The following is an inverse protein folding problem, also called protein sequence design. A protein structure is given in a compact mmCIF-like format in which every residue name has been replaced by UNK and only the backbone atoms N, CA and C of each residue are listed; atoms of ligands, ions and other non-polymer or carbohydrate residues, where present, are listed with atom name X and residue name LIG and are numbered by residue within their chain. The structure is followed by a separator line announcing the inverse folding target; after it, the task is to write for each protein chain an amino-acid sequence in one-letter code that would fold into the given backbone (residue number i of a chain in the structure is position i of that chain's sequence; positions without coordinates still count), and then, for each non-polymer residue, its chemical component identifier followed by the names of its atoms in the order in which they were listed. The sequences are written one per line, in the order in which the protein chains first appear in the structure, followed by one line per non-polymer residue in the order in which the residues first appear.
data_IF_900433499224
#
_entry.id   IF_900433499224
#
_cell.length_a   1.000
_cell.length_b   1.000
_cell.length_c   1.000
_cell.angle_alpha   90.00
_cell.angle_beta   90.00
_cell.angle_gamma   90.00
#
_symmetry.space_group_name_H-M   'P 1'
#
loop_
_entity.id
_entity.type
_entity.pdbx_description
1 polymer ?
#
# COMPACT_ATOMS: atom_id res chain seq x y z
N UNK A 1 13.80 -21.64 -8.96
CA UNK A 1 12.57 -21.16 -8.39
C UNK A 1 12.61 -19.73 -7.27
N UNK A 2 11.97 -18.43 -8.10
CA UNK A 2 12.12 -17.57 -6.78
C UNK A 2 10.92 -17.58 -6.42
N UNK A 3 10.91 -17.06 -4.88
CA UNK A 3 9.75 -16.97 -4.22
C UNK A 3 9.56 -15.37 -3.62
N UNK A 4 7.96 -15.12 -3.84
CA UNK A 4 7.67 -13.77 -2.95
C UNK A 4 6.55 -14.21 -1.76
N UNK A 5 6.55 -13.21 -1.06
CA UNK A 5 5.29 -12.94 0.17
C UNK A 5 4.85 -12.09 -0.08
N UNK A 6 3.26 -12.21 0.46
CA UNK A 6 2.59 -10.86 -0.05
C UNK A 6 1.39 -10.72 0.95
N UNK A 7 0.74 -9.45 1.88
CA UNK A 7 -0.26 -9.67 2.20
C UNK A 7 -1.61 -9.97 1.54
N UNK A 8 -2.18 -10.43 2.97
CA UNK A 8 -3.75 -11.34 1.90
C UNK A 8 -4.51 -10.20 1.58
N UNK A 9 -4.23 -9.12 2.36
CA UNK A 9 -5.36 -7.34 1.98
C UNK A 9 -4.43 -6.79 0.58
N UNK A 10 -3.63 -7.31 0.10
CA UNK A 10 -3.17 -6.58 -1.09
C UNK A 10 -3.94 -6.32 -2.13
N UNK A 11 -3.80 -5.20 -2.75
CA UNK A 11 -4.63 -4.21 -4.12
C UNK A 11 -5.04 -5.53 -5.07
N UNK A 12 -6.07 -5.34 -5.31
CA UNK A 12 -6.71 -6.54 -6.23
C UNK A 12 -5.68 -6.78 -8.06
N UNK A 13 -5.47 -5.69 -7.97
CA UNK A 13 -4.48 -5.59 -9.47
C UNK A 13 -3.43 -6.06 -9.09
N UNK A 14 -2.13 -5.90 -8.14
CA UNK A 14 -1.17 -6.67 -8.00
C UNK A 14 -1.25 -8.00 -7.45
N UNK A 15 -2.51 -8.15 -6.99
CA UNK A 15 -2.87 -9.97 -6.43
C UNK A 15 -2.92 -10.37 -7.75
N UNK A 16 -3.82 -10.13 -8.92
CA UNK A 16 -4.33 -10.76 -10.18
C UNK A 16 -2.70 -10.56 -11.20
N UNK A 17 -2.53 -10.12 -11.25
CA UNK A 17 -0.89 -9.60 -11.45
C UNK A 17 -0.09 -10.99 -11.06
N UNK A 18 0.22 -11.15 -9.76
CA UNK A 18 0.88 -12.40 -9.35
C UNK A 18 0.46 -13.51 -9.50
N UNK A 19 -0.73 -13.56 -9.50
CA UNK A 19 -1.62 -14.98 -9.72
C UNK A 19 -1.74 -15.86 -11.31
N UNK A 20 -1.47 -14.91 -12.11
CA UNK A 20 -1.54 -14.71 -13.35
C UNK A 20 -0.34 -14.55 -14.21
N UNK A 21 0.56 -13.66 -13.64
CA UNK A 21 2.14 -13.33 -14.51
C UNK A 21 2.98 -14.29 -13.58
N UNK A 22 3.22 -14.37 -12.26
CA UNK A 22 4.49 -15.05 -11.95
C UNK A 22 4.67 -16.36 -12.30
N UNK A 23 3.48 -16.84 -12.82
CA UNK A 23 3.65 -18.04 -13.49
C UNK A 23 4.45 -18.53 -14.20
N UNK A 24 4.09 -17.70 -15.35
CA UNK A 24 4.70 -17.41 -16.60
C UNK A 24 6.52 -16.89 -16.57
N UNK A 25 7.10 -16.09 -15.35
CA UNK A 25 7.91 -16.26 -15.08
C UNK A 25 8.89 -17.60 -13.91
N UNK A 26 8.00 -18.56 -13.77
CA UNK A 26 8.24 -19.28 -12.24
C UNK A 26 8.46 -18.70 -11.59
N UNK A 27 8.07 -17.82 -10.91
CA UNK A 27 8.03 -16.73 -9.72
C UNK A 27 7.15 -17.68 -8.83
N UNK A 28 7.03 -18.21 -7.45
CA UNK A 28 6.39 -18.46 -6.50
C UNK A 28 6.02 -17.79 -5.85
N UNK A 29 4.62 -17.84 -5.47
CA UNK A 29 4.02 -16.53 -4.49
C UNK A 29 3.55 -17.36 -3.24
N UNK A 30 3.21 -16.72 -1.87
CA UNK A 30 2.50 -16.99 -0.83
C UNK A 30 1.85 -15.65 -0.45
N UNK A 31 0.59 -15.53 0.15
CA UNK A 31 -0.15 -14.98 0.86
C UNK A 31 0.33 -14.64 2.54
N UNK A 32 0.12 -13.83 3.09
CA UNK A 32 0.47 -13.53 4.98
C UNK A 32 -0.49 -13.11 4.95
N UNK A 33 -0.72 -13.28 6.67
CA UNK A 33 -1.85 -12.38 7.34
C UNK A 33 -0.60 -10.89 7.96
N UNK A 34 -1.04 -9.95 7.13
CA UNK A 34 -0.38 -8.30 7.75
C UNK A 34 -0.26 -8.61 9.16
N UNK A 35 -1.50 -8.54 10.18
CA UNK A 35 -1.08 -8.79 11.42
C UNK A 35 -0.16 -9.72 12.39
N UNK A 36 0.39 -10.76 11.44
CA UNK A 36 0.77 -11.87 12.08
C UNK A 36 1.95 -12.41 11.55
N UNK A 37 3.37 -11.79 12.52
CA UNK A 37 4.88 -11.48 12.22
C UNK A 37 4.93 -13.31 12.02
N UNK A 38 4.52 -13.63 12.48
CA UNK A 38 4.60 -15.49 12.68
C UNK A 38 4.55 -16.39 11.82
N UNK A 39 3.25 -15.73 11.12
CA UNK A 39 2.59 -16.29 9.67
C UNK A 39 3.57 -15.94 8.92
N UNK A 40 4.30 -14.88 8.73
CA UNK A 40 5.05 -14.53 7.65
C UNK A 40 6.25 -14.83 7.99
N UNK A 41 7.14 -15.20 8.81
CA UNK A 41 8.22 -16.28 9.23
C UNK A 41 7.93 -17.42 8.81
N UNK A 42 6.74 -18.01 9.10
CA UNK A 42 6.81 -19.61 8.53
C UNK A 42 6.36 -19.56 7.26
N UNK A 43 6.17 -18.75 6.85
CA UNK A 43 6.34 -19.19 4.79
C UNK A 43 7.66 -18.66 4.24
N UNK A 44 8.67 -18.07 4.94
CA UNK A 44 9.91 -17.64 4.30
C UNK A 44 10.78 -19.25 4.14
N UNK A 45 11.15 -19.23 2.79
CA UNK A 45 11.93 -20.35 2.41
C UNK A 45 13.20 -19.91 1.85
N UNK A 46 14.00 -20.82 1.73
CA UNK A 46 15.42 -20.47 1.29
C UNK A 46 16.12 -19.60 0.01
N UNK A 47 14.93 -20.20 -1.11
CA UNK A 47 14.43 -19.57 -2.18
C UNK A 47 13.71 -18.19 -2.37
N UNK A 48 13.10 -17.33 -1.17
CA UNK A 48 12.28 -16.13 -0.89
C UNK A 48 13.56 -15.05 -0.71
N UNK A 49 12.95 -14.15 -2.16
CA UNK A 49 13.52 -13.03 -2.30
C UNK A 49 12.90 -11.91 -2.05
N UNK A 50 11.45 -11.64 -2.23
CA UNK A 50 11.12 -10.23 -1.87
C UNK A 50 10.14 -10.93 -0.72
N UNK A 51 9.68 -9.41 0.02
CA UNK A 51 8.74 -9.44 0.44
C UNK A 51 7.86 -8.03 0.37
N UNK A 52 6.86 -8.42 -0.24
CA UNK A 52 5.77 -7.72 -0.71
C UNK A 52 4.91 -6.71 0.45
N UNK A 53 4.91 -5.61 0.57
CA UNK A 53 4.13 -4.73 1.76
C UNK A 53 3.20 -3.67 1.37
N UNK A 54 1.77 -3.67 2.09
CA UNK A 54 0.74 -2.95 1.91
C UNK A 54 0.29 -2.69 2.89
N UNK A 55 0.44 -1.16 3.28
CA UNK A 55 0.00 -0.64 4.68
C UNK A 55 -0.15 0.75 4.72
N UNK A 56 -1.42 1.14 5.02
CA UNK A 56 -2.24 0.36 5.24
C UNK A 56 -2.75 -0.74 4.28
N UNK A 57 -3.34 -1.50 4.20
CA UNK A 57 -3.81 -2.84 3.51
C UNK A 57 -4.94 -2.48 2.65
N UNK A 58 -5.05 -3.02 1.04
CA UNK A 58 -6.80 -3.19 0.29
C UNK A 58 -7.95 -3.24 1.29
N UNK A 59 -9.19 -2.55 0.99
CA UNK A 59 -10.04 -3.27 1.59
C UNK A 59 -10.45 -2.76 3.26
N UNK A 60 -9.84 -3.34 4.23
CA UNK A 60 -10.04 -3.25 5.60
C UNK A 60 -9.13 -2.47 6.38
N UNK A 61 -7.79 -2.25 5.68
CA UNK A 61 -7.19 -0.82 6.42
C UNK A 61 -5.93 -1.62 7.60
N UNK A 62 -5.47 -2.88 7.36
CA UNK A 62 -4.42 -3.26 8.13
C UNK A 62 -3.07 -2.72 8.17
N UNK A 63 -2.69 -2.13 9.44
CA UNK A 63 -1.49 -1.51 9.32
C UNK A 63 -0.15 -2.78 9.67
N UNK A 64 0.21 -3.04 9.13
CA UNK A 64 1.63 -3.74 8.90
C UNK A 64 2.85 -3.58 9.77
N UNK A 65 3.42 -3.83 11.14
CA UNK A 65 4.71 -3.65 11.90
C UNK A 65 6.10 -3.23 11.11
N UNK A 66 6.25 -2.84 10.43
CA UNK A 66 6.93 -2.05 9.12
C UNK A 66 7.90 -2.35 9.75
N UNK A 67 8.54 -1.60 10.87
CA UNK A 67 9.92 -2.14 11.86
C UNK A 67 10.05 -3.35 11.76
N UNK A 68 9.16 -3.95 12.82
CA UNK A 68 9.79 -5.87 12.40
C UNK A 68 9.22 -6.09 11.30
N UNK A 69 8.71 -6.83 10.19
CA UNK A 69 8.87 -6.94 9.26
C UNK A 69 10.22 -6.72 8.34
N UNK A 70 10.86 -5.33 8.63
CA UNK A 70 12.20 -4.85 7.88
C UNK A 70 13.58 -5.54 8.58
N UNK A 71 13.33 -5.81 10.27
CA UNK A 71 13.94 -6.43 10.88
C UNK A 71 13.74 -7.99 10.64
N UNK A 72 13.13 -9.00 10.46
CA UNK A 72 12.89 -9.84 9.81
C UNK A 72 13.35 -10.13 8.57
N UNK A 73 12.75 -9.36 7.48
CA UNK A 73 13.58 -9.58 6.29
C UNK A 73 15.24 -9.24 5.87
N UNK A 74 15.80 -8.47 6.70
CA UNK A 74 17.12 -8.13 6.80
C UNK A 74 17.81 -9.50 7.40
N UNK A 75 17.36 -10.05 8.50
CA UNK A 75 17.79 -11.09 9.17
C UNK A 75 17.75 -12.17 8.14
N UNK A 76 17.20 -12.60 7.04
CA UNK A 76 16.89 -13.59 6.18
C UNK A 76 17.17 -12.87 4.37
N UNK A 77 17.96 -11.75 4.40
CA UNK A 77 18.64 -10.95 3.39
C UNK A 77 17.61 -10.82 2.09
N UNK A 78 16.19 -10.47 2.92
CA UNK A 78 15.28 -10.44 1.49
C UNK A 78 15.14 -8.97 1.17
N UNK A 79 14.88 -8.67 0.35
CA UNK A 79 14.60 -7.24 -0.38
C UNK A 79 12.87 -7.20 0.06
N UNK A 80 12.60 -5.99 0.52
CA UNK A 80 11.17 -5.49 0.59
C UNK A 80 10.78 -4.32 -0.13
N UNK A 81 10.07 -4.70 -0.45
CA UNK A 81 9.08 -3.85 -1.34
C UNK A 81 7.72 -3.25 -0.60
N UNK A 82 7.59 -1.85 -0.76
CA UNK A 82 6.64 -1.46 -0.58
C UNK A 82 4.97 -0.76 -1.26
N UNK A 83 3.70 -1.16 -1.11
CA UNK A 83 3.15 0.02 -1.99
C UNK A 83 2.78 0.87 -0.68
N UNK A 84 2.91 2.48 -1.23
CA UNK A 84 2.63 3.58 0.09
C UNK A 84 2.10 4.30 -0.54
N UNK A 85 1.03 4.16 -1.68
CA UNK A 85 -0.24 5.06 -2.48
C UNK A 85 -0.86 5.54 -1.53
N UNK A 86 -1.53 4.55 -0.39
CA UNK A 86 -2.43 5.25 0.60
C UNK A 86 -1.59 6.44 1.29
N UNK A 87 -0.42 5.99 1.78
CA UNK A 87 0.39 7.22 3.05
C UNK A 87 1.08 8.43 2.38
N UNK A 88 1.36 7.74 0.61
CA UNK A 88 2.35 8.72 0.42
C UNK A 88 3.52 9.06 1.26
N UNK A 89 4.64 9.42 0.13
CA UNK A 89 5.66 9.87 1.34
C UNK A 89 5.85 11.06 2.30
N UNK A 90 4.55 11.71 2.04
CA UNK A 90 4.23 12.74 3.16
C UNK A 90 3.79 12.64 4.65
N UNK A 91 2.80 11.13 4.13
CA UNK A 91 2.40 11.02 5.58
C UNK A 91 3.45 9.82 6.03
N UNK A 92 3.97 8.94 5.02
CA UNK A 92 4.49 7.55 6.15
C UNK A 92 6.02 7.39 4.66
N UNK A 93 7.29 8.21 5.57
CA UNK A 93 8.68 8.06 4.92
C UNK A 93 9.26 6.20 4.50
N UNK A 94 8.59 5.56 3.84
CA UNK A 94 8.82 4.14 4.35
C UNK A 94 10.24 3.70 3.96
N UNK A 95 11.14 4.38 3.33
CA UNK A 95 12.80 4.33 3.43
C UNK A 95 13.15 4.82 4.45
N UNK A 96 12.56 5.82 5.13
CA UNK A 96 13.32 5.82 6.79
C UNK A 96 13.18 4.61 7.47
N UNK A 97 11.74 4.24 7.45
CA UNK A 97 11.47 2.97 8.38
C UNK A 97 12.51 1.20 7.69
N UNK A 98 13.52 1.94 6.69
CA UNK A 98 14.23 0.77 6.00
C UNK A 98 13.65 -0.24 4.70
N UNK A 99 12.62 0.42 4.35
CA UNK A 99 12.27 -0.29 3.56
C UNK A 99 13.68 -0.44 2.10
N UNK A 100 13.07 -1.51 1.07
CA UNK A 100 14.17 -1.03 0.13
C UNK A 100 14.08 -0.37 -0.87
N UNK A 101 12.35 -0.55 -1.52
CA UNK A 101 11.71 -0.46 -2.53
C UNK A 101 10.22 -0.03 -2.01
N UNK A 102 10.26 1.45 -2.40
CA UNK A 102 8.91 2.13 -2.53
C UNK A 102 8.32 2.23 -3.87
N UNK A 103 6.55 1.64 -3.95
CA UNK A 103 5.92 2.08 -4.82
C UNK A 103 4.97 2.70 -4.99
N UNK A 104 4.42 3.75 -5.58
CA UNK A 104 3.20 4.45 -5.68
C UNK A 104 2.94 5.05 -6.71
N UNK A 105 1.09 4.88 -6.61
CA UNK A 105 0.35 5.26 -7.74
C UNK A 105 0.32 6.55 -8.23
N UNK A 106 1.27 7.26 -9.14
CA UNK A 106 0.70 8.40 -8.73
C UNK A 106 -0.37 9.56 -9.56
N UNK A 107 -0.98 8.42 -9.98
CA UNK A 107 -2.62 8.37 -10.66
C UNK A 107 -3.25 8.92 -9.62
N UNK A 108 -3.22 8.57 -8.35
CA UNK A 108 -3.62 8.49 -6.76
C UNK A 108 -3.60 10.02 -6.04
N UNK A 109 -3.18 10.05 -5.10
CA UNK A 109 -3.15 11.25 -3.98
C UNK A 109 -1.77 12.49 -5.39
N UNK A 110 -0.66 12.03 -5.71
CA UNK A 110 0.00 12.55 -6.17
C UNK A 110 -0.26 13.56 -7.64
N UNK A 111 -0.80 12.94 -8.42
CA UNK A 111 -1.78 13.61 -9.45
C UNK A 111 -2.79 14.23 -9.23
N UNK A 112 -3.43 13.56 -8.33
CA UNK A 112 -4.62 14.28 -7.67
C UNK A 112 -5.98 14.85 -8.33
N UNK A 113 -5.94 14.79 -9.80
CA UNK A 113 -6.79 15.49 -10.61
C UNK A 113 -7.38 14.78 -11.61
N UNK A 114 -7.27 13.53 -11.65
CA UNK A 114 -7.74 11.81 -12.55
C UNK A 114 -7.55 12.47 -14.23
N UNK A 115 -6.23 12.76 -14.26
CA UNK A 115 -5.63 13.33 -15.76
C UNK A 115 -4.91 12.60 -16.04
N UNK A 116 -3.99 11.50 -14.80
CA UNK A 116 -2.90 10.78 -15.67
C UNK A 116 -2.63 9.56 -14.87
N UNK A 117 -2.34 8.70 -15.37
CA UNK A 117 -2.43 6.83 -15.10
C UNK A 117 -0.57 6.98 -14.75
N UNK A 118 -0.36 6.63 -14.04
CA UNK A 118 1.43 6.67 -13.96
C UNK A 118 1.99 5.76 -12.60
N UNK A 119 3.18 5.37 -12.34
CA UNK A 119 3.29 5.19 -10.77
C UNK A 119 4.92 5.63 -10.80
N UNK A 120 5.48 5.63 -9.67
CA UNK A 120 6.81 5.65 -9.00
C UNK A 120 7.37 5.10 -8.31
N UNK A 121 8.81 4.84 -8.45
CA UNK A 121 9.53 3.91 -7.72
C UNK A 121 10.61 4.18 -7.05
N UNK A 122 10.98 4.51 -5.83
CA UNK A 122 11.57 5.31 -5.49
C UNK A 122 12.64 3.79 -4.53
N UNK A 123 13.63 3.86 -4.19
CA UNK A 123 14.87 3.01 -3.87
C UNK A 123 16.03 3.44 -3.22
N UNK A 124 16.59 2.76 -2.24
CA UNK A 124 17.86 3.19 -1.41
C UNK A 124 18.79 3.02 -2.50
N UNK A 125 19.85 3.25 -2.71
CA UNK A 125 21.16 3.35 -3.31
C UNK A 125 21.54 1.87 -3.82
N UNK A 126 21.14 0.93 -3.08
CA UNK A 126 21.38 -0.51 -3.65
C UNK A 126 21.05 -0.94 -4.67
N UNK A 127 19.53 -0.57 -5.14
CA UNK A 127 18.80 -1.05 -5.89
C UNK A 127 18.81 -0.55 -7.19
N UNK A 128 18.79 1.12 -6.92
CA UNK A 128 18.72 2.10 -7.69
C UNK A 128 19.24 1.74 -9.14
N UNK A 129 20.85 1.14 -9.14
CA UNK A 129 21.30 0.73 -10.57
C UNK A 129 20.16 -0.66 -11.27
N UNK A 130 20.20 -1.68 -10.57
CA UNK A 130 19.20 -2.76 -10.93
C UNK A 130 17.76 -2.54 -11.70
N UNK A 131 17.17 -1.74 -10.57
CA UNK A 131 15.73 -0.88 -11.12
C UNK A 131 16.03 -0.30 -12.74
N UNK A 132 17.00 1.05 -12.55
CA UNK A 132 17.32 1.82 -13.99
C UNK A 132 17.99 0.95 -14.86
N UNK A 133 18.34 -0.42 -14.95
CA UNK A 133 18.56 -1.46 -16.29
C UNK A 133 17.38 -1.91 -16.53
N UNK A 134 16.85 -2.61 -15.31
CA UNK A 134 15.18 -3.26 -15.58
C UNK A 134 14.35 -2.68 -16.43
N UNK A 135 14.15 -1.04 -15.98
CA UNK A 135 13.28 0.15 -16.71
C UNK A 135 13.67 0.40 -18.63
N UNK A 136 15.38 0.96 -18.30
CA UNK A 136 15.69 1.00 -19.74
C UNK A 136 15.66 -0.74 -21.21
N UNK A 137 15.65 -1.60 -19.60
CA UNK A 137 15.61 -3.23 -21.24
C UNK A 137 13.58 -3.65 -21.22
N UNK A 138 13.19 -3.01 -20.61
CA UNK A 138 11.83 -3.72 -20.33
C UNK A 138 10.92 -2.48 -21.00
N UNK A 139 12.36 -1.18 -21.81
CA UNK A 139 11.02 -0.36 -22.26
C UNK A 139 10.30 0.60 -21.94
N UNK A 140 10.22 1.03 -20.90
CA UNK A 140 8.89 1.62 -19.37
C UNK A 140 9.38 2.98 -19.25
N UNK A 141 8.61 3.66 -20.14
CA UNK A 141 8.95 5.09 -20.27
C UNK A 141 7.55 5.87 -20.38
N UNK A 142 7.43 7.37 -20.16
CA UNK A 142 6.28 7.94 -19.40
C UNK A 142 6.65 9.32 -20.21
N UNK A 143 5.68 9.65 -21.13
CA UNK A 143 5.37 10.76 -21.70
C UNK A 143 5.65 12.17 -21.14
N UNK A 144 6.65 13.08 -21.88
CA UNK A 144 6.56 14.41 -20.96
C UNK A 144 5.16 15.54 -20.35
N UNK A 145 4.45 15.06 -21.02
CA UNK A 145 3.25 15.84 -20.39
C UNK A 145 2.76 14.87 -19.53
N UNK A 146 2.87 13.69 -18.69
CA UNK A 146 2.07 12.94 -17.61
C UNK A 146 3.55 13.26 -16.57
N UNK A 147 4.50 13.62 -16.92
CA UNK A 147 5.68 13.55 -16.07
C UNK A 147 5.47 15.51 -15.92
N UNK A 148 4.56 16.01 -16.72
CA UNK A 148 4.59 17.37 -16.24
C UNK A 148 3.16 17.38 -15.31
N UNK A 149 1.68 16.68 -15.45
CA UNK A 149 0.88 16.43 -14.57
C UNK A 149 1.43 16.10 -13.23
N UNK A 150 2.25 14.96 -13.20
CA UNK A 150 2.65 14.69 -11.92
C UNK A 150 3.44 15.46 -11.40
N UNK A 151 4.28 16.36 -11.71
CA UNK A 151 5.09 17.51 -11.08
C UNK A 151 3.87 18.50 -10.76
N UNK A 152 2.98 19.01 -11.51
CA UNK A 152 1.17 20.13 -11.30
C UNK A 152 1.09 19.20 -9.58
N UNK A 153 0.69 17.84 -9.88
CA UNK A 153 0.12 17.40 -8.60
C UNK A 153 0.91 17.34 -7.52
N UNK A 154 2.00 17.02 -8.23
CA UNK A 154 3.12 17.41 -6.54
C UNK A 154 3.32 18.39 -5.52
N UNK A 155 3.01 19.78 -6.39
CA UNK A 155 3.30 20.95 -5.82
C UNK A 155 2.02 20.91 -4.90
N UNK A 156 0.84 20.53 -4.96
CA UNK A 156 -0.65 20.79 -4.01
C UNK A 156 -0.49 19.66 -3.01
N UNK A 157 0.51 18.93 -3.15
CA UNK A 157 -0.25 17.36 -2.40
C UNK A 157 -0.83 17.39 -1.44
N UNK A 158 0.29 18.69 -0.05
CA UNK A 158 0.25 18.75 0.78
C UNK A 158 -1.44 19.28 1.21
N UNK A 159 -1.28 20.59 0.65
CA UNK A 159 -2.81 20.91 0.49
C UNK A 159 -4.02 19.80 0.55
N UNK A 160 -4.02 18.91 -0.56
CA UNK A 160 -5.07 18.10 -0.80
C UNK A 160 -5.05 17.64 0.26
N UNK A 161 -3.71 16.59 0.53
CA UNK A 161 -3.90 15.09 1.51
C UNK A 161 -4.67 16.00 2.72
N UNK A 162 -4.05 17.23 3.03
CA UNK A 162 -4.81 17.64 4.38
C UNK A 162 -6.22 17.84 4.50
N UNK A 163 -6.63 18.32 3.29
CA UNK A 163 -8.13 18.31 3.47
C UNK A 163 -8.36 17.04 3.18
N UNK A 164 -8.25 15.99 2.33
CA UNK A 164 -8.51 14.79 2.20
C UNK A 164 -8.33 14.11 3.60
N UNK A 165 -7.82 13.86 4.77
CA UNK A 165 -7.84 13.89 5.98
C UNK A 165 -9.17 14.26 6.53
N UNK A 166 -8.84 15.86 6.84
CA UNK A 166 -9.91 16.18 7.20
C UNK A 166 -11.46 15.65 7.03
N UNK A 167 -11.79 16.07 5.88
CA UNK A 167 -13.04 14.99 5.14
C UNK A 167 -13.10 13.87 5.69
N UNK A 168 -12.05 12.77 5.32
CA UNK A 168 -12.62 11.23 5.98
C UNK A 168 -12.64 10.75 7.01
N UNK A 169 -11.82 11.82 8.01
CA UNK A 169 -12.36 11.40 9.28
C UNK A 169 -13.19 11.75 9.75
N UNK A 170 -13.89 13.28 9.14
CA UNK A 170 -15.07 13.80 9.60
C UNK A 170 -16.44 12.77 8.88
N UNK A 171 -16.31 11.94 8.10
CA UNK A 171 -17.01 11.34 7.67
C UNK A 171 -17.08 10.01 8.35
N UNK A 172 -15.60 9.62 8.34
CA UNK A 172 -15.86 8.04 9.20
C UNK A 172 -16.28 8.26 10.39
N UNK A 173 -15.86 9.20 11.31
CA UNK A 173 -17.14 9.74 12.48
C UNK A 173 -18.08 9.56 11.74
N UNK A 174 -18.90 10.32 11.29
CA UNK A 174 -20.08 10.46 11.18
C UNK A 174 -20.93 9.14 10.67
N UNK A 175 -19.99 8.24 10.14
CA UNK A 175 -20.74 7.01 9.46
C UNK A 175 -20.77 5.75 11.06
N UNK A 176 -19.56 5.86 11.77
CA UNK A 176 -19.99 5.33 13.05
C UNK A 176 -20.95 5.29 13.32
N UNK A 177 -21.91 6.14 13.31
CA UNK A 177 -23.06 6.64 14.27
C UNK A 177 -24.36 5.78 13.30
N UNK A 178 -24.04 5.48 11.89
CA UNK A 178 -25.24 5.38 11.34
C UNK A 178 -25.64 3.59 11.84
N UNK A 179 -26.93 3.42 11.98
CA UNK A 179 -27.16 2.30 12.00
C UNK A 179 -27.42 1.08 10.54
N UNK A 180 -27.26 1.79 10.16
CA UNK A 180 -26.65 0.64 8.70
C UNK A 180 -25.55 0.45 8.22
N UNK A 181 -24.46 1.26 9.28
CA UNK A 181 -23.25 0.55 9.02
C UNK A 181 -22.65 -0.05 10.23
N UNK A 182 -22.13 -1.08 10.12
CA UNK A 182 -21.66 -2.25 10.92
C UNK A 182 -20.37 -1.82 11.33
N UNK A 183 -19.80 -1.42 10.53
CA UNK A 183 -17.96 -1.05 10.66
C UNK A 183 -17.48 -0.49 9.70
N UNK A 184 -16.48 0.50 10.35
CA UNK A 184 -15.94 1.64 9.56
C UNK A 184 -14.07 1.51 9.97
N UNK A 185 -13.60 1.15 8.66
CA UNK A 185 -12.34 0.69 8.75
C UNK A 185 -11.53 1.59 8.18
N UNK A 186 -11.18 3.05 9.30
CA UNK A 186 -10.00 3.99 9.11
C UNK A 186 -9.35 3.89 10.16
N UNK A 187 -7.64 3.75 9.73
CA UNK A 187 -6.94 3.55 10.99
C UNK A 187 -6.88 4.52 11.41
N UNK A 188 -6.94 6.34 11.51
CA UNK A 188 -6.91 6.84 12.59
C UNK A 188 -8.01 6.94 13.74
N UNK A 189 -9.36 5.94 13.24
CA UNK A 189 -10.18 5.76 14.43
C UNK A 189 -9.71 5.45 15.25
N UNK A 190 -9.62 5.62 16.80
CA UNK A 190 -9.09 4.55 18.07
C UNK A 190 -10.13 3.26 17.97
N UNK A 191 -11.53 2.77 17.38
CA UNK A 191 -11.67 1.90 17.27
C UNK A 191 -11.45 1.30 16.51
N UNK A 192 -10.37 1.52 15.11
CA UNK A 192 -9.61 0.74 14.85
C UNK A 192 -8.68 -0.35 14.88
N UNK A 193 -8.26 -1.59 14.74
CA UNK A 193 -7.49 -2.64 15.69
C UNK A 193 -6.14 -2.01 15.56
N UNK A 194 -5.78 -1.42 14.85
CA UNK A 194 -4.47 -1.21 14.15
C UNK A 194 -3.85 0.53 14.54
N UNK A 195 -4.87 1.06 15.15
CA UNK A 195 -5.00 2.37 15.57
C UNK A 195 -3.66 3.33 16.07
N UNK A 196 -2.91 2.13 16.80
CA UNK A 196 -1.71 2.15 18.20
C UNK A 196 -0.71 2.21 16.84
N UNK A 197 -0.84 1.13 15.92
CA UNK A 197 0.36 1.29 14.98
C UNK A 197 0.65 2.43 13.65
N UNK A 198 -0.63 2.49 13.75
CA UNK A 198 -0.80 3.85 12.61
C UNK A 198 -0.56 4.96 13.32
N UNK A 199 -0.77 5.23 14.55
CA UNK A 199 -0.24 6.29 15.38
C UNK A 199 1.20 7.12 15.25
N UNK A 200 1.72 5.55 15.58
CA UNK A 200 3.71 5.22 15.68
C UNK A 200 4.01 5.75 15.35
N UNK A 201 3.36 5.06 13.77
CA UNK A 201 4.82 5.21 12.12
C UNK A 201 3.57 6.55 11.19
N UNK A 202 2.72 6.49 10.88
CA UNK A 202 2.41 7.43 10.33
C UNK A 202 2.17 8.67 10.77
N UNK A 203 2.14 9.76 10.01
CA UNK A 203 1.98 11.50 10.56
C UNK A 203 0.61 12.20 9.78
N UNK A 204 0.10 11.50 9.29
CA UNK A 204 -1.17 11.66 8.99
C UNK A 204 -2.06 10.20 8.49
N UNK A 205 -3.42 10.75 7.84
CA UNK A 205 -4.17 9.69 7.09
C UNK A 205 -4.89 10.25 5.61
N UNK A 206 -5.59 9.76 4.95
CA UNK A 206 -5.49 9.91 3.38
C UNK A 206 -7.25 9.89 3.76
N UNK A 207 -7.84 10.06 2.67
CA UNK A 207 -9.23 9.90 1.84
C UNK A 207 -9.79 8.78 1.76
N UNK A 208 -9.14 7.98 2.03
CA UNK A 208 -9.76 6.79 1.23
C UNK A 208 -10.08 5.64 3.05
N UNK A 209 -11.13 4.94 3.09
CA UNK A 209 -11.31 3.89 4.21
C UNK A 209 -12.57 3.09 3.47
N UNK A 210 -12.79 1.92 4.36
CA UNK A 210 -13.50 0.82 4.07
C UNK A 210 -14.75 1.07 4.69
N UNK A 211 -16.10 0.54 4.17
CA UNK A 211 -17.16 0.33 5.57
C UNK A 211 -17.78 -1.03 5.21
N UNK A 212 -18.48 -1.73 6.57
CA UNK A 212 -19.20 -2.84 6.13
C UNK A 212 -20.26 -2.33 6.56
N UNK A 213 -21.37 -2.53 5.79
CA UNK A 213 -22.60 -2.19 6.07
C UNK A 213 -23.18 -3.49 6.93
N UNK A 214 -24.35 -3.08 7.60
CA UNK A 214 -25.65 -4.51 7.98
C UNK A 214 -25.67 -5.14 7.18
N UNK A 215 -25.64 -6.51 7.37
CA UNK A 215 -25.87 -7.66 6.32
C UNK A 215 -27.40 -7.37 5.44
N UNK A 216 -28.67 -6.88 6.05
CA UNK A 216 -30.07 -6.65 5.57
C UNK A 216 -29.90 -5.54 4.94
N UNK A 217 -29.05 -4.50 4.78
CA UNK A 217 -28.78 -3.33 3.80
C UNK A 217 -28.12 -4.38 2.51
N UNK A 218 -27.16 -4.92 2.67
CA UNK A 218 -26.46 -5.36 1.24
C UNK A 218 -27.11 -6.91 0.62
N UNK A 219 -28.43 -7.55 1.28
CA UNK A 219 -29.23 -8.21 0.76
C UNK A 219 -29.85 -7.13 -0.01
N UNK A 220 -30.58 -6.09 0.58
CA UNK A 220 -31.70 -5.18 -0.32
C UNK A 220 -30.61 -4.31 -1.54
N UNK A 221 -29.90 -4.31 -2.19
CA UNK A 221 -28.84 -3.85 -3.15
C UNK A 221 -28.62 -4.95 -3.99
N UNK A 222 -28.54 -6.39 -3.35
CA UNK A 222 -28.72 -7.19 -4.69
C UNK A 222 -29.57 -7.92 -5.21
N UNK A 223 -31.14 -7.36 -4.94
CA UNK A 223 -32.24 -7.33 -5.34
C UNK A 223 -32.22 -6.28 -6.59
#
# INVERSE_FOLDING_TARGET
MYKRQRPDCVYGSARRFAEEEFKRFQIEHDYYNPRDLSNLESKIKKNTKVIYLESPGSYTFEIIDINKTVKLAKKHKIITIIDNTWGTALYFNAIKFGVDIVVEAITKYIGGHSDVMMGVTVCNKKHLNSIIRWKRNSGQCVGPDDIFLALRGLRTLPLRLQKSQKNSIKLAKFLTKQKEVKKVYHPALKEHPDHKLWKRDFSGACGIFGIEFEDYITTKMAE
#
